data_IF_608643698664
#
_entry.id   IF_608643698664
#
_cell.length_a   1.000
_cell.length_b   1.000
_cell.length_c   1.000
_cell.angle_alpha   90.00
_cell.angle_beta   90.00
_cell.angle_gamma   90.00
#
_symmetry.space_group_name_H-M   'P 1'
#
loop_
_entity.id
_entity.type
_entity.pdbx_description
1 polymer ?
#
# COMPACT_ATOMS: atom_id res chain seq x y z
N UNK A 1 17.47 3.01 -12.65
CA UNK A 1 16.13 2.53 -12.44
C UNK A 1 15.64 3.96 -11.56
N UNK A 2 14.23 4.11 -12.18
CA UNK A 2 13.83 5.77 -11.83
C UNK A 2 12.68 4.72 -10.97
N UNK A 3 12.61 5.78 -9.63
CA UNK A 3 11.32 5.42 -8.16
C UNK A 3 10.48 4.89 -8.83
N UNK A 4 9.69 5.67 -10.32
CA UNK A 4 8.30 4.96 -11.01
C UNK A 4 8.40 2.90 -11.11
N UNK A 5 9.59 2.93 -11.72
CA UNK A 5 10.23 1.43 -12.08
C UNK A 5 10.20 1.06 -10.49
N UNK A 6 11.07 1.15 -9.93
CA UNK A 6 10.97 0.82 -8.12
C UNK A 6 9.56 0.00 -7.47
N UNK A 7 8.37 1.24 -7.74
CA UNK A 7 7.55 1.17 -7.29
C UNK A 7 6.17 -0.14 -8.28
N UNK A 8 6.65 -0.13 -9.33
CA UNK A 8 6.18 -0.94 -10.10
C UNK A 8 6.68 -2.30 -9.99
N UNK A 9 7.64 -2.15 -10.03
CA UNK A 9 8.21 -3.77 -9.78
C UNK A 9 7.72 -4.22 -8.41
N UNK A 10 7.37 -3.58 -7.25
CA UNK A 10 6.70 -4.07 -5.85
C UNK A 10 5.61 -4.36 -6.08
N UNK A 11 4.51 -3.78 -6.76
CA UNK A 11 3.05 -3.71 -6.42
C UNK A 11 2.37 -4.11 -8.28
N UNK A 12 3.11 -3.32 -9.27
CA UNK A 12 2.91 -3.74 -10.62
C UNK A 12 2.93 -5.44 -11.16
N UNK A 13 3.76 -5.80 -10.70
CA UNK A 13 3.94 -7.46 -11.03
C UNK A 13 2.36 -8.08 -10.63
N UNK A 14 2.25 -7.60 -9.42
CA UNK A 14 0.93 -8.89 -8.69
C UNK A 14 -0.45 -7.88 -8.87
N UNK A 15 -0.81 -6.68 -8.92
CA UNK A 15 -1.63 -5.97 -9.70
C UNK A 15 -1.04 -4.71 -10.50
N UNK A 16 -1.70 -4.67 -12.03
CA UNK A 16 -1.47 -3.81 -12.81
C UNK A 16 -2.46 -3.13 -12.70
N UNK A 17 -1.85 -1.79 -11.62
CA UNK A 17 -2.62 -0.11 -11.95
C UNK A 17 -2.35 0.51 -12.94
N UNK A 18 -2.63 1.61 -12.73
CA UNK A 18 -2.97 2.49 -14.15
C UNK A 18 -1.93 3.18 -13.49
N UNK A 19 -0.63 3.83 -14.71
CA UNK A 19 0.73 4.48 -14.61
C UNK A 19 0.16 5.73 -13.77
N UNK A 20 -0.62 6.25 -13.52
CA UNK A 20 -1.55 7.55 -13.18
C UNK A 20 -1.09 7.23 -11.53
N UNK A 21 -1.63 6.04 -11.07
CA UNK A 21 -2.00 5.83 -9.61
C UNK A 21 -0.65 5.78 -8.78
N UNK A 22 0.75 4.89 -9.79
CA UNK A 22 2.02 5.00 -9.50
C UNK A 22 2.50 6.55 -8.73
N UNK A 23 1.83 7.55 -9.92
CA UNK A 23 2.42 8.46 -10.14
C UNK A 23 2.34 9.86 -9.15
N UNK A 24 1.07 9.96 -8.82
CA UNK A 24 0.29 10.22 -7.70
C UNK A 24 0.86 9.83 -6.90
N UNK A 25 0.95 8.78 -6.08
CA UNK A 25 1.69 8.18 -4.35
C UNK A 25 2.90 8.43 -4.82
N UNK A 26 3.64 8.70 -5.53
CA UNK A 26 5.02 9.18 -5.70
C UNK A 26 5.28 10.41 -5.09
N UNK A 27 3.92 11.65 -6.04
CA UNK A 27 3.92 12.92 -6.05
C UNK A 27 3.59 13.53 -4.34
N UNK A 28 2.72 12.76 -4.41
CA UNK A 28 2.17 12.37 -2.43
C UNK A 28 3.45 12.42 -1.39
N UNK A 29 4.07 11.04 -1.78
CA UNK A 29 5.32 11.33 -1.15
C UNK A 29 6.32 12.22 -0.94
N UNK A 30 6.10 13.28 -1.99
CA UNK A 30 7.34 14.07 -2.25
C UNK A 30 8.40 13.32 -3.20
N UNK A 31 8.16 12.53 -3.57
CA UNK A 31 8.97 11.97 -4.89
C UNK A 31 8.85 11.94 -6.01
N UNK A 32 10.15 12.29 -7.08
CA UNK A 32 9.85 12.68 -8.33
C UNK A 32 9.93 11.18 -8.84
N UNK A 33 8.91 10.78 -10.20
CA UNK A 33 8.78 9.45 -10.48
C UNK A 33 10.23 9.32 -11.54
N UNK A 34 10.39 10.30 -11.95
CA UNK A 34 11.39 10.34 -13.03
C UNK A 34 12.71 10.69 -12.34
N UNK A 35 12.72 10.52 -11.11
CA UNK A 35 13.91 10.69 -10.34
C UNK A 35 14.80 9.19 -10.23
N UNK A 36 16.02 9.33 -10.25
CA UNK A 36 16.79 8.13 -9.64
C UNK A 36 16.22 7.42 -8.52
N UNK A 37 16.34 6.27 -8.89
CA UNK A 37 16.06 5.22 -7.26
C UNK A 37 17.30 5.27 -6.71
N UNK A 38 17.26 5.73 -5.72
CA UNK A 38 18.58 5.41 -3.86
C UNK A 38 18.14 4.80 -3.45
N UNK A 39 19.22 4.27 -2.65
CA UNK A 39 19.30 3.73 -1.45
C UNK A 39 18.27 4.32 -0.23
N UNK A 40 18.88 5.84 -0.15
CA UNK A 40 17.92 6.40 0.11
C UNK A 40 16.29 6.84 0.58
N UNK A 41 15.99 6.59 -0.80
CA UNK A 41 14.59 6.87 -1.24
C UNK A 41 13.98 5.23 -1.20
N UNK A 42 14.62 4.29 -0.90
CA UNK A 42 13.56 2.80 -0.69
C UNK A 42 12.72 2.94 0.46
N UNK A 43 12.84 3.80 1.45
CA UNK A 43 11.55 3.74 2.35
C UNK A 43 10.58 4.39 1.88
N UNK A 44 10.86 5.13 1.35
CA UNK A 44 9.39 6.48 0.57
C UNK A 44 8.77 5.39 -0.42
N UNK A 45 9.70 5.00 -1.23
CA UNK A 45 9.32 4.26 -2.30
C UNK A 45 8.24 2.60 -1.88
N UNK A 46 8.69 2.46 -0.56
CA UNK A 46 7.92 0.87 0.42
C UNK A 46 6.87 1.63 0.45
N UNK A 47 7.10 2.50 1.19
CA UNK A 47 5.58 3.60 1.78
C UNK A 47 4.69 4.05 1.14
N UNK A 48 5.11 4.51 -0.47
CA UNK A 48 4.13 4.72 -1.51
C UNK A 48 3.54 3.32 -1.91
N UNK A 49 3.88 2.01 -1.94
CA UNK A 49 3.13 0.49 -2.33
C UNK A 49 2.71 0.25 -1.02
N UNK A 50 3.06 0.68 0.44
CA UNK A 50 1.77 0.16 0.95
C UNK A 50 0.60 1.01 1.39
N UNK A 51 0.95 2.52 0.45
CA UNK A 51 -0.17 3.24 0.37
C UNK A 51 -1.96 2.91 -0.80
N UNK A 52 -0.54 2.57 -1.62
CA UNK A 52 -1.34 1.63 -3.46
C UNK A 52 -2.08 0.01 -2.59
N UNK A 53 -1.56 -0.76 -2.18
CA UNK A 53 -2.25 -1.57 -1.62
C UNK A 53 -3.69 -1.13 -0.41
N UNK A 54 -3.22 0.00 0.57
CA UNK A 54 -4.38 0.57 1.13
C UNK A 54 -5.36 0.85 0.25
N UNK A 55 -5.55 1.43 -0.99
CA UNK A 55 -6.17 2.31 -1.62
C UNK A 55 -6.99 1.41 -2.61
N UNK A 56 -6.01 -0.29 -2.66
CA UNK A 56 -6.57 -1.15 -3.56
C UNK A 56 -7.55 -1.82 -2.45
N UNK A 57 -7.48 -1.97 -1.50
CA UNK A 57 -8.22 -2.77 -0.38
C UNK A 57 -9.55 -2.23 -0.01
N UNK A 58 -9.65 -0.77 -0.21
CA UNK A 58 -10.52 0.15 0.14
C UNK A 58 -11.31 0.63 -0.36
N UNK A 59 -10.77 -0.09 -2.11
CA UNK A 59 -11.81 -0.04 -3.43
C UNK A 59 -13.26 -0.92 -3.00
N UNK A 60 -14.24 -0.23 -3.78
CA UNK A 60 -15.35 -0.83 -3.34
C UNK A 60 -15.53 -2.35 -4.55
N UNK A 61 -16.30 -2.73 -4.43
CA UNK A 61 -16.49 -4.40 -4.99
C UNK A 61 -17.77 -3.26 -6.33
N UNK A 62 -16.96 -3.96 -7.03
CA UNK A 62 -17.57 -3.41 -8.51
C UNK A 62 -18.81 -4.09 -8.91
N UNK A 63 -19.84 -4.22 -9.13
CA UNK A 63 -20.73 -5.02 -9.40
C UNK A 63 -21.79 -4.18 -10.59
N UNK A 64 -21.52 -4.57 -11.79
CA UNK A 64 -22.39 -3.76 -13.15
C UNK A 64 -22.85 -4.91 -13.83
N UNK A 65 -24.14 -5.02 -14.44
CA UNK A 65 -24.73 -5.74 -15.29
C UNK A 65 -24.84 -7.13 -15.08
N UNK A 66 -24.14 -7.90 -13.57
CA UNK A 66 -23.56 -9.03 -13.82
C UNK A 66 -22.15 -9.79 -13.61
N UNK A 67 -21.77 -8.32 -13.83
CA UNK A 67 -20.29 -8.30 -13.30
C UNK A 67 -19.66 -8.37 -11.97
N UNK A 68 -19.21 -8.99 -11.28
CA UNK A 68 -18.20 -8.47 -9.66
C UNK A 68 -17.12 -8.63 -10.07
N UNK A 69 -15.93 -7.61 -9.62
CA UNK A 69 -14.73 -7.66 -9.73
C UNK A 69 -14.15 -7.03 -8.08
N UNK A 70 -14.08 -8.34 -8.04
CA UNK A 70 -13.94 -8.88 -6.40
C UNK A 70 -12.48 -8.88 -5.87
N UNK A 71 -11.85 -8.04 -5.21
CA UNK A 71 -10.45 -8.54 -4.64
C UNK A 71 -10.55 -9.74 -3.73
N UNK A 72 -10.47 -11.22 -3.80
CA UNK A 72 -10.69 -11.99 -3.43
C UNK A 72 -10.31 -12.26 -2.05
N UNK A 73 -8.44 -11.73 -1.90
CA UNK A 73 -7.58 -11.47 -1.11
C UNK A 73 -7.28 -10.24 -0.06
N UNK A 74 -8.52 -9.63 -0.10
CA UNK A 74 -8.07 -8.68 0.89
C UNK A 74 -7.23 -8.64 2.05
N UNK A 75 -7.79 -9.93 2.50
CA UNK A 75 -6.33 -10.40 4.52
C UNK A 75 -5.46 -9.84 3.98
N UNK A 76 -5.02 -11.37 2.35
CA UNK A 76 -3.35 -11.69 1.76
C UNK A 76 -2.78 -9.93 1.81
N UNK A 77 -3.65 -8.92 1.40
CA UNK A 77 -2.79 -7.60 0.95
C UNK A 77 -2.95 -6.88 2.12
N UNK A 78 -3.56 -6.71 3.30
CA UNK A 78 -3.80 -6.23 4.42
C UNK A 78 -2.25 -6.33 4.96
N UNK A 79 -1.83 -8.25 5.14
CA UNK A 79 -0.61 -8.91 5.34
C UNK A 79 0.48 -8.13 4.71
N UNK A 80 0.49 -7.98 3.30
CA UNK A 80 1.63 -7.55 2.84
C UNK A 80 2.25 -5.97 3.09
N UNK A 81 0.60 -5.20 3.28
CA UNK A 81 0.81 -3.94 3.50
C UNK A 81 1.71 -3.19 5.35
N UNK A 82 1.24 -4.91 6.13
CA UNK A 82 1.83 -4.58 7.44
C UNK A 82 2.86 -5.01 7.83
N UNK A 83 3.12 -5.91 6.71
CA UNK A 83 5.54 -6.45 6.79
C UNK A 83 5.88 -5.62 5.96
N UNK A 84 5.39 -4.46 4.74
CA UNK A 84 5.83 -3.67 4.41
C UNK A 84 6.11 -2.11 5.49
N UNK A 85 5.34 -1.87 6.21
CA UNK A 85 5.07 -1.08 7.61
C UNK A 85 5.84 -1.53 8.61
N UNK A 86 6.12 -2.47 8.96
CA UNK A 86 6.92 -3.70 10.09
C UNK A 86 8.38 -3.77 9.90
N UNK A 87 8.78 -3.78 8.44
CA UNK A 87 9.81 -3.25 7.51
C UNK A 87 10.84 -2.25 8.14
N UNK A 88 9.84 -1.12 8.05
CA UNK A 88 10.21 0.15 8.35
C UNK A 88 10.15 0.44 9.57
N UNK A 89 9.45 0.41 10.76
CA UNK A 89 9.44 0.34 12.01
C UNK A 89 7.35 1.40 12.01
N UNK A 90 7.08 1.22 11.14
CA UNK A 90 5.57 2.37 11.44
C UNK A 90 4.55 1.59 11.71
N UNK A 91 3.70 2.23 12.51
CA UNK A 91 2.60 1.63 13.26
C UNK A 91 1.89 1.04 12.13
N UNK A 92 1.46 -0.19 12.41
CA UNK A 92 -0.07 -0.17 11.30
C UNK A 92 -1.37 -0.12 12.20
N UNK A 93 -1.99 1.03 12.36
CA UNK A 93 -3.13 1.08 12.91
C UNK A 93 -4.33 0.56 12.24
N UNK A 94 -4.19 -0.28 11.34
CA UNK A 94 -5.53 -0.79 11.01
C UNK A 94 -5.28 -2.47 10.97
N UNK A 95 -4.79 -2.67 11.53
CA UNK A 95 -4.80 -3.89 12.68
C UNK A 95 -5.02 -3.39 14.09
N UNK A 96 -6.21 -4.35 14.27
CA UNK A 96 -6.95 -4.26 16.12
C UNK A 96 -5.73 -4.59 17.04
N UNK A 97 -5.06 -3.46 18.14
CA UNK A 97 -4.52 -3.48 18.70
C UNK A 97 -5.21 -3.78 20.00
N UNK A 98 -5.33 -5.08 20.91
CA UNK A 98 -5.64 -5.15 22.28
C UNK A 98 -5.08 -4.06 23.08
N UNK A 99 -6.01 -2.89 23.19
CA UNK A 99 -5.17 -2.17 24.73
C UNK A 99 -4.74 -2.77 25.61
N UNK A 100 -3.53 -3.21 26.36
CA UNK A 100 -2.89 -3.83 26.93
C UNK A 100 -3.53 -3.09 28.95
N UNK A 101 -4.29 -2.48 28.99
CA UNK A 101 -4.61 -2.29 29.58
C UNK A 101 -6.28 -1.97 29.94
N UNK A 102 -6.83 -2.80 30.51
CA UNK A 102 -8.45 -2.86 30.26
C UNK A 102 -8.76 -2.32 32.07
N UNK A 103 -8.36 -1.18 32.34
CA UNK A 103 -8.73 -0.09 32.90
C UNK A 103 -10.06 0.32 33.71
N UNK A 104 -10.73 -0.05 32.73
CA UNK A 104 -12.30 0.63 33.31
C UNK A 104 -13.35 -1.00 32.79
N UNK A 105 -13.49 -2.00 33.65
CA UNK A 105 -14.88 -2.65 33.14
C UNK A 105 -15.11 -2.72 34.93
N UNK A 106 -15.71 -1.57 35.64
CA UNK A 106 -16.67 -1.71 36.94
C UNK A 106 -17.00 -0.22 36.56
#
# INVERSE_FOLDING_TARGET
>A
MTNLEAVQSVVGANYPLRETAYTKALIDAGLSPEGEYTIANRKSVDLCAAALILTLITSADIREGGYQVSISEKSVLLSIRSAILASHGVPDHTKPTINANPTYMW
#
